data_IF_207475966405
#
_entry.id   IF_207475966405
#
_cell.length_a   1.000
_cell.length_b   1.000
_cell.length_c   1.000
_cell.angle_alpha   90.00
_cell.angle_beta   90.00
_cell.angle_gamma   90.00
#
_symmetry.space_group_name_H-M   'P 1'
#
loop_
_entity.id
_entity.type
_entity.pdbx_description
1 polymer ?
#
# COMPACT_ATOMS: atom_id res chain seq x y z
N UNK A 1 33.99 -32.37 21.48
CA UNK A 1 33.19 -32.75 20.44
C UNK A 1 32.57 -30.78 20.19
N UNK A 2 32.70 -30.56 19.43
CA UNK A 2 32.03 -28.86 19.04
C UNK A 2 30.50 -29.37 18.70
N UNK A 3 29.48 -29.60 19.66
CA UNK A 3 27.93 -29.56 19.18
C UNK A 3 27.91 -28.11 17.90
N UNK A 4 27.42 -29.72 16.49
CA UNK A 4 26.92 -28.83 15.73
C UNK A 4 25.93 -27.72 16.33
N UNK A 5 25.53 -26.34 16.22
CA UNK A 5 24.67 -25.33 16.23
C UNK A 5 24.23 -25.25 14.64
N UNK A 6 22.69 -25.36 14.86
CA UNK A 6 22.03 -24.97 13.57
C UNK A 6 20.70 -23.53 13.89
N UNK A 7 21.08 -22.99 12.46
CA UNK A 7 20.47 -21.97 12.52
C UNK A 7 19.97 -21.25 10.89
N UNK A 8 18.54 -21.53 10.75
CA UNK A 8 17.99 -20.88 9.59
C UNK A 8 18.40 -19.65 9.01
N UNK A 9 18.46 -19.48 7.73
CA UNK A 9 18.60 -18.48 7.02
C UNK A 9 17.35 -18.12 6.14
N UNK A 10 16.12 -17.24 6.24
CA UNK A 10 15.25 -17.15 5.41
C UNK A 10 15.65 -15.99 4.74
N UNK A 11 15.12 -15.60 3.33
CA UNK A 11 15.70 -14.57 3.25
C UNK A 11 14.13 -13.17 3.36
N UNK A 12 14.40 -12.58 3.77
CA UNK A 12 13.45 -11.21 4.35
C UNK A 12 12.87 -10.67 3.15
N UNK A 13 13.94 -10.45 2.23
CA UNK A 13 13.81 -9.02 0.97
C UNK A 13 12.12 -9.83 0.88
N UNK A 14 11.99 -11.53 0.49
CA UNK A 14 10.78 -11.57 -0.20
C UNK A 14 9.41 -11.12 0.74
N UNK A 15 9.44 -11.16 2.00
CA UNK A 15 8.01 -10.53 3.20
C UNK A 15 7.90 -9.19 2.83
N UNK A 16 9.63 -7.99 2.38
CA UNK A 16 9.57 -6.86 2.50
C UNK A 16 8.94 -6.75 1.46
N UNK A 17 8.88 -7.35 -0.48
CA UNK A 17 9.04 -7.52 -1.48
C UNK A 17 6.77 -7.71 -1.49
N UNK A 18 6.56 -8.60 -1.02
CA UNK A 18 5.30 -8.67 -0.65
C UNK A 18 4.58 -7.69 -0.20
N UNK A 19 5.07 -7.14 1.18
CA UNK A 19 4.61 -6.03 1.96
C UNK A 19 4.38 -4.71 0.98
N UNK A 20 5.31 -4.66 0.13
CA UNK A 20 5.22 -3.33 -0.99
C UNK A 20 4.38 -3.26 -1.95
N UNK A 21 4.28 -4.86 -2.39
CA UNK A 21 3.10 -4.77 -3.29
C UNK A 21 1.84 -5.12 -3.01
N UNK A 22 1.54 -5.86 -2.13
CA UNK A 22 0.25 -5.49 -0.85
C UNK A 22 -0.26 -4.27 -0.95
N UNK A 23 0.89 -3.28 -0.86
CA UNK A 23 0.16 -1.53 -0.74
C UNK A 23 0.18 -0.69 -1.97
N UNK A 24 0.73 -1.25 -2.92
CA UNK A 24 0.86 -0.68 -3.88
C UNK A 24 -0.28 -0.27 -4.87
N UNK A 25 -1.39 -0.83 -4.65
CA UNK A 25 -2.84 -0.16 -4.73
C UNK A 25 -3.65 -0.40 -3.67
N UNK A 26 -3.67 0.25 -2.50
CA UNK A 26 -3.89 0.24 -1.14
C UNK A 26 -5.62 -0.29 -1.78
N UNK A 27 -6.33 0.79 -2.22
CA UNK A 27 -7.81 1.05 -2.38
C UNK A 27 -8.53 -0.23 -3.03
N UNK A 28 -7.52 -0.70 -3.88
CA UNK A 28 -8.06 -2.09 -4.69
C UNK A 28 -7.43 -3.27 -3.49
N UNK A 29 -6.49 -3.46 -2.77
CA UNK A 29 -6.64 -4.58 -1.93
C UNK A 29 -7.51 -4.61 -0.29
N UNK A 30 -7.35 -3.53 -0.29
CA UNK A 30 -8.28 -3.21 0.93
C UNK A 30 -9.78 -3.63 0.36
N UNK A 31 -10.29 -4.01 -0.88
CA UNK A 31 -11.53 -4.01 -0.69
C UNK A 31 -11.87 -6.03 -1.58
N UNK A 32 -10.36 -6.46 -1.13
CA UNK A 32 -10.77 -8.23 -1.46
C UNK A 32 -11.06 -8.46 -0.29
N UNK A 33 -12.20 -9.17 -0.73
CA UNK A 33 -13.23 -10.14 0.38
C UNK A 33 -12.64 -11.62 0.64
N UNK A 34 -12.91 -11.95 2.13
CA UNK A 34 -12.35 -13.03 2.50
C UNK A 34 -14.18 -13.73 2.73
N UNK A 35 -14.75 -14.41 2.03
CA UNK A 35 -16.14 -14.59 2.12
C UNK A 35 -16.81 -13.56 1.84
N UNK A 36 -18.07 -13.21 2.81
CA UNK A 36 -18.65 -11.83 3.44
C UNK A 36 -18.42 -10.25 3.36
N UNK A 37 -16.73 -10.75 4.11
CA UNK A 37 -16.11 -9.85 5.10
C UNK A 37 -14.96 -9.14 4.04
N UNK A 38 -14.49 -8.22 4.56
CA UNK A 38 -13.18 -7.45 3.80
C UNK A 38 -11.82 -8.28 4.70
N UNK A 39 -11.11 -8.46 3.78
CA UNK A 39 -10.07 -9.47 4.05
C UNK A 39 -8.66 -8.18 4.72
N UNK A 40 -8.76 -7.33 4.24
CA UNK A 40 -7.94 -6.30 4.69
C UNK A 40 -7.00 -6.17 6.03
N UNK A 41 -8.31 -6.56 7.54
CA UNK A 41 -7.39 -6.72 8.67
C UNK A 41 -6.53 -8.04 8.97
N UNK A 42 -7.04 -8.82 7.92
CA UNK A 42 -6.26 -10.39 8.28
C UNK A 42 -4.96 -10.68 7.23
N UNK A 43 -5.36 -10.06 6.39
CA UNK A 43 -3.87 -9.63 5.55
C UNK A 43 -2.79 -8.63 6.25
N UNK A 44 -3.16 -7.38 7.34
CA UNK A 44 -2.47 -6.66 7.90
C UNK A 44 -1.94 -7.27 9.04
N UNK A 45 -2.74 -8.31 9.10
CA UNK A 45 -1.98 -9.21 10.86
C UNK A 45 -1.44 -10.64 10.29
N UNK A 46 -1.36 -10.86 8.92
CA UNK A 46 -0.72 -12.03 8.04
C UNK A 46 1.15 -11.22 7.96
N UNK A 47 0.90 -10.10 7.46
CA UNK A 47 2.06 -9.23 7.17
C UNK A 47 3.12 -8.84 8.31
N UNK A 48 2.47 -8.96 9.59
CA UNK A 48 3.43 -8.19 10.53
C UNK A 48 3.88 -9.47 10.94
N UNK A 49 2.33 -10.58 11.13
CA UNK A 49 3.28 -11.81 11.61
C UNK A 49 4.38 -12.59 10.76
N UNK A 50 4.43 -12.03 9.88
CA UNK A 50 5.84 -12.68 8.57
C UNK A 50 6.65 -12.27 9.03
N UNK A 51 6.92 -10.61 9.15
CA UNK A 51 7.57 -9.65 9.56
C UNK A 51 8.61 -10.08 10.70
N UNK A 52 7.97 -10.26 11.84
CA UNK A 52 7.90 -10.16 12.84
C UNK A 52 9.12 -11.80 13.49
N UNK A 53 8.28 -12.74 12.82
CA UNK A 53 7.99 -14.41 12.91
C UNK A 53 9.53 -14.30 11.71
N UNK A 54 9.70 -14.35 10.92
CA UNK A 54 10.35 -14.59 10.04
C UNK A 54 12.08 -14.12 10.38
N UNK A 55 12.10 -13.02 11.37
CA UNK A 55 13.46 -12.21 11.88
C UNK A 55 13.62 -13.23 12.69
N UNK A 56 12.41 -13.59 13.47
CA UNK A 56 12.59 -14.22 15.14
C UNK A 56 13.49 -15.49 14.51
N UNK A 57 12.75 -16.18 13.68
CA UNK A 57 13.37 -17.41 13.12
C UNK A 57 14.45 -17.20 12.52
N UNK A 58 15.27 -16.11 12.00
CA UNK A 58 16.76 -16.02 11.53
C UNK A 58 17.67 -15.74 12.92
N UNK A 59 17.38 -15.24 13.92
CA UNK A 59 18.19 -14.82 15.18
C UNK A 59 18.09 -16.22 15.98
N UNK A 60 17.09 -17.05 15.68
CA UNK A 60 17.21 -18.02 16.88
C UNK A 60 18.45 -19.09 16.61
N UNK A 61 19.32 -19.43 17.66
CA UNK A 61 20.19 -21.26 17.57
C UNK A 61 19.41 -22.05 18.08
N UNK A 62 19.80 -23.38 17.33
CA UNK A 62 19.76 -24.72 17.66
C UNK A 62 20.61 -25.20 18.30
N UNK A 63 20.52 -26.40 19.24
CA UNK A 63 21.57 -26.92 19.56
C UNK A 63 22.56 -26.36 20.69
N UNK A 64 22.28 -25.09 21.54
CA UNK A 64 23.13 -24.38 21.53
C UNK A 64 24.15 -25.01 22.86
N UNK A 65 23.36 -26.20 23.55
CA UNK A 65 23.75 -27.07 24.66
C UNK A 65 22.89 -26.32 26.10
N UNK A 66 22.26 -25.45 25.69
CA UNK A 66 21.51 -24.63 27.28
C UNK A 66 20.88 -25.72 27.84
N UNK A 67 20.30 -27.14 26.77
CA UNK A 67 19.02 -27.73 27.72
C UNK A 67 19.78 -28.79 27.11
N UNK A 68 19.77 -30.05 28.16
CA UNK A 68 20.58 -31.48 28.01
C UNK A 68 20.18 -32.88 28.16
N UNK A 69 17.87 -32.54 28.71
CA UNK A 69 17.16 -33.44 28.35
C UNK A 69 16.32 -33.18 27.49
N UNK A 70 15.87 -32.24 26.93
CA UNK A 70 14.92 -31.77 26.00
C UNK A 70 14.98 -30.82 24.85
N UNK A 71 14.72 -30.31 23.55
CA UNK A 71 15.46 -29.45 22.88
C UNK A 71 13.99 -28.29 22.55
N UNK A 72 13.93 -27.55 23.77
CA UNK A 72 13.40 -26.25 23.91
C UNK A 72 13.19 -25.41 23.03
N UNK A 73 14.82 -25.34 22.20
CA UNK A 73 14.85 -24.67 21.45
C UNK A 73 14.03 -24.55 20.39
N UNK A 74 13.97 -26.14 19.89
CA UNK A 74 13.72 -26.61 19.00
C UNK A 74 12.00 -26.76 18.99
N UNK A 75 11.56 -26.87 20.42
CA UNK A 75 10.11 -26.56 20.01
C UNK A 75 9.27 -25.32 19.85
N UNK A 76 10.59 -24.30 20.61
CA UNK A 76 10.07 -22.90 20.00
C UNK A 76 10.13 -22.68 18.55
N UNK A 77 11.48 -23.18 17.72
CA UNK A 77 11.30 -23.11 16.84
C UNK A 77 10.16 -23.97 15.49
N UNK A 78 9.82 -24.61 16.23
CA UNK A 78 8.48 -25.16 15.50
C UNK A 78 6.93 -24.36 15.36
N UNK A 79 7.41 -24.15 16.60
CA UNK A 79 5.88 -23.37 17.10
C UNK A 79 5.68 -21.94 16.45
N UNK A 80 7.19 -21.28 16.41
CA UNK A 80 7.08 -20.30 15.35
C UNK A 80 6.82 -20.49 14.02
N UNK A 81 7.98 -21.53 13.22
CA UNK A 81 7.99 -21.85 11.88
C UNK A 81 6.80 -22.58 11.05
N UNK A 82 5.63 -23.10 12.36
CA UNK A 82 4.18 -23.08 12.26
C UNK A 82 3.51 -22.05 11.58
N UNK A 83 4.04 -21.08 12.16
CA UNK A 83 2.91 -19.41 11.99
C UNK A 83 3.14 -19.03 10.66
N UNK A 84 4.18 -18.88 10.58
CA UNK A 84 4.80 -18.99 9.26
C UNK A 84 4.30 -19.34 8.08
N UNK A 85 3.91 -20.93 8.14
CA UNK A 85 3.35 -21.60 7.27
C UNK A 85 1.96 -21.38 7.26
N UNK A 86 1.00 -21.17 8.31
CA UNK A 86 -0.21 -20.71 8.74
C UNK A 86 -0.49 -19.51 7.90
N UNK A 87 0.02 -18.34 8.23
CA UNK A 87 0.27 -17.37 7.92
C UNK A 87 -0.05 -17.25 6.39
N UNK A 88 1.35 -18.06 5.45
CA UNK A 88 1.39 -17.98 4.00
C UNK A 88 -0.12 -18.77 3.01
N UNK A 89 -0.44 -19.57 4.14
CA UNK A 89 -1.96 -20.77 3.83
C UNK A 89 -2.67 -19.62 3.52
N UNK A 90 -2.82 -19.06 4.55
CA UNK A 90 -3.85 -18.12 4.08
C UNK A 90 -3.95 -17.15 3.47
N UNK A 91 -2.72 -16.68 3.31
CA UNK A 91 -2.55 -15.55 2.52
C UNK A 91 -2.86 -15.89 1.22
N UNK A 92 -2.82 -17.24 0.53
CA UNK A 92 -2.69 -17.58 -0.37
C UNK A 92 -4.10 -18.24 -1.16
N UNK A 93 -4.66 -18.69 0.74
CA UNK A 93 -6.26 -18.73 0.17
C UNK A 93 -6.98 -17.45 0.21
N UNK A 94 -6.41 -16.53 0.84
CA UNK A 94 -7.39 -15.16 0.26
C UNK A 94 -7.18 -14.81 -1.14
N UNK A 95 -5.64 -14.69 -1.32
CA UNK A 95 -5.93 -14.43 -2.57
C UNK A 95 -6.13 -15.84 -4.23
N UNK A 96 -6.67 -17.06 -3.90
CA UNK A 96 -6.91 -17.48 -4.51
C UNK A 96 -5.34 -18.37 -5.27
N UNK A 97 -4.67 -18.59 -4.69
CA UNK A 97 -3.43 -18.73 -4.94
C UNK A 97 -3.16 -20.00 -5.37
N UNK A 98 -3.18 -20.87 -6.17
CA UNK A 98 -2.91 -22.26 -6.79
C UNK A 98 -1.47 -22.95 -5.97
N UNK A 99 -1.90 -23.75 -5.14
CA UNK A 99 -0.71 -24.06 -3.85
C UNK A 99 -0.71 -25.96 -4.20
N UNK A 100 -1.23 -26.16 -4.99
CA UNK A 100 -1.09 -27.66 -5.12
C UNK A 100 0.53 -28.12 -5.21
N UNK A 101 1.29 -27.12 -5.88
CA UNK A 101 2.55 -27.55 -5.87
C UNK A 101 3.50 -27.96 -4.45
N UNK A 102 2.55 -27.44 -3.16
CA UNK A 102 3.20 -26.85 -1.76
C UNK A 102 2.74 -28.34 -0.95
N UNK A 103 1.17 -28.46 -0.81
CA UNK A 103 0.04 -29.01 -0.30
C UNK A 103 0.74 -30.63 -0.48
N UNK A 104 0.93 -30.91 -1.94
CA UNK A 104 0.96 -32.27 -2.63
C UNK A 104 2.64 -32.93 -2.62
N UNK A 105 3.50 -32.18 -2.12
CA UNK A 105 4.72 -32.11 -1.97
C UNK A 105 5.19 -33.28 -1.38
N UNK A 106 5.76 -34.29 -1.44
CA UNK A 106 6.80 -35.38 -1.00
C UNK A 106 7.96 -35.87 -0.52
N UNK A 107 8.82 -34.46 -1.37
CA UNK A 107 10.13 -34.91 -1.97
C UNK A 107 10.73 -34.32 -0.58
N UNK A 108 11.04 -33.53 0.59
CA UNK A 108 11.47 -33.12 1.38
C UNK A 108 11.82 -34.02 2.46
N UNK A 109 10.70 -34.75 3.20
CA UNK A 109 10.87 -35.58 3.98
C UNK A 109 10.63 -36.41 3.44
N UNK A 110 10.07 -36.93 2.61
CA UNK A 110 10.25 -38.39 1.89
C UNK A 110 9.27 -39.48 2.80
N UNK A 111 8.33 -39.05 3.63
CA UNK A 111 7.31 -39.88 4.61
C UNK A 111 6.10 -39.93 3.72
N UNK A 112 5.67 -40.73 3.20
CA UNK A 112 4.63 -41.01 2.65
C UNK A 112 3.34 -41.79 3.53
N UNK A 113 3.89 -42.21 5.15
CA UNK A 113 3.40 -42.96 5.62
C UNK A 113 2.64 -44.44 5.22
N UNK A 114 2.01 -45.29 5.72
CA UNK A 114 1.16 -46.51 5.51
C UNK A 114 0.05 -46.51 4.62
N UNK A 115 -0.62 -45.58 4.25
CA UNK A 115 -1.33 -45.42 3.30
C UNK A 115 -0.60 -44.92 1.63
N UNK A 116 0.74 -44.93 2.00
CA UNK A 116 1.35 -43.86 0.78
C UNK A 116 0.69 -42.62 -0.40
N UNK A 117 -0.05 -42.00 0.96
CA UNK A 117 -0.71 -41.06 0.59
C UNK A 117 -0.06 -39.77 1.22
N UNK A 118 0.52 -40.08 2.17
CA UNK A 118 1.71 -38.78 3.11
C UNK A 118 1.88 -37.53 2.00
N UNK A 119 1.88 -36.15 2.27
CA UNK A 119 2.64 -35.01 2.18
C UNK A 119 3.77 -34.60 3.10
N UNK A 120 4.66 -33.59 2.48
CA UNK A 120 5.33 -32.98 3.52
C UNK A 120 4.95 -32.06 4.71
N UNK A 121 3.68 -31.40 3.99
CA UNK A 121 2.74 -30.96 5.15
C UNK A 121 2.47 -31.75 6.01
N UNK A 122 1.42 -32.75 6.22
CA UNK A 122 1.43 -33.78 6.28
C UNK A 122 2.78 -34.76 7.61
N UNK A 123 3.29 -34.32 7.11
CA UNK A 123 4.52 -35.09 8.22
C UNK A 123 5.17 -33.84 8.74
N UNK A 124 5.47 -32.62 8.88
CA UNK A 124 5.21 -31.72 9.20
C UNK A 124 4.90 -31.06 10.39
N UNK A 125 2.67 -31.44 10.37
CA UNK A 125 1.91 -31.15 11.10
C UNK A 125 2.21 -32.76 12.24
N UNK A 126 2.48 -33.72 11.92
CA UNK A 126 2.99 -35.07 12.64
C UNK A 126 4.15 -34.72 13.30
N UNK A 127 5.42 -34.17 12.89
CA UNK A 127 6.34 -33.52 13.81
C UNK A 127 6.28 -32.18 14.81
N UNK A 128 5.32 -31.54 14.71
CA UNK A 128 4.90 -30.83 15.37
C UNK A 128 4.16 -30.62 16.46
N UNK A 129 3.10 -31.77 15.94
CA UNK A 129 2.24 -32.24 16.81
C UNK A 129 3.04 -33.33 17.88
N UNK A 130 3.57 -34.06 17.51
CA UNK A 130 4.81 -35.45 18.17
C UNK A 130 5.45 -34.21 19.14
N UNK A 131 6.00 -33.35 18.90
CA UNK A 131 7.58 -32.68 19.41
C UNK A 131 6.88 -31.62 20.54
N UNK A 132 5.82 -30.71 20.08
CA UNK A 132 4.98 -29.43 20.79
C UNK A 132 3.95 -29.40 21.40
N UNK A 133 2.96 -29.32 20.39
CA UNK A 133 1.42 -29.07 20.56
C UNK A 133 0.97 -30.30 21.28
N UNK A 134 0.80 -31.50 20.70
CA UNK A 134 -0.13 -32.08 21.28
C UNK A 134 1.22 -33.70 21.55
N UNK A 135 2.10 -33.87 22.19
CA UNK A 135 3.10 -34.70 22.91
C UNK A 135 1.92 -36.14 23.00
N UNK A 136 1.60 -35.64 24.16
CA UNK A 136 0.31 -36.70 24.93
C UNK A 136 -1.08 -37.48 24.07
N UNK A 137 -1.05 -37.13 22.21
CA UNK A 137 -2.54 -37.26 21.86
C UNK A 137 -1.86 -36.99 20.22
N UNK A 138 -1.15 -37.80 19.55
CA UNK A 138 -0.81 -37.65 18.18
C UNK A 138 -2.54 -38.18 17.06
N UNK A 139 -3.56 -38.31 17.87
CA UNK A 139 -4.34 -39.37 17.22
C UNK A 139 -4.93 -39.30 16.01
N UNK A 140 -5.08 -37.93 15.56
CA UNK A 140 -5.26 -36.65 14.15
C UNK A 140 -3.97 -37.36 13.06
N UNK A 141 -2.85 -38.14 13.38
CA UNK A 141 -2.01 -38.48 12.22
C UNK A 141 -1.43 -40.26 12.40
N UNK A 142 -2.34 -40.83 12.44
CA UNK A 142 -2.53 -42.40 12.67
C UNK A 142 -1.85 -42.89 10.98
N UNK A 143 -1.70 -42.13 10.31
CA UNK A 143 -0.80 -42.85 8.70
C UNK A 143 0.55 -42.88 9.34
N UNK A 144 1.06 -41.66 10.35
CA UNK A 144 2.49 -42.00 10.56
C UNK A 144 2.90 -43.01 11.55
N UNK A 145 1.72 -43.64 12.49
CA UNK A 145 1.32 -43.89 14.05
C UNK A 145 2.03 -45.48 13.90
N UNK A 146 2.60 -46.31 14.46
CA UNK A 146 2.62 -47.47 14.46
C UNK A 146 1.17 -48.14 15.39
N UNK A 147 1.21 -47.32 16.35
CA UNK A 147 -0.24 -47.62 17.40
C UNK A 147 -1.56 -46.61 16.87
N UNK A 148 -2.35 -46.71 17.87
CA UNK A 148 -3.44 -46.15 17.99
C UNK A 148 -3.47 -44.56 18.31
N UNK A 149 -2.60 -44.36 19.26
CA UNK A 149 -1.75 -43.52 19.59
C UNK A 149 -0.88 -43.58 19.94
N UNK A 150 0.43 -42.20 20.07
CA UNK A 150 1.49 -42.04 20.56
C UNK A 150 2.02 -40.60 21.12
N UNK A 151 2.70 -41.39 22.01
CA UNK A 151 3.18 -40.03 22.95
C UNK A 151 4.53 -39.44 23.01
N UNK A 152 5.12 -38.49 23.13
CA UNK A 152 6.43 -38.34 23.13
C UNK A 152 6.74 -37.45 24.67
N UNK A 153 7.46 -38.40 25.12
CA UNK A 153 7.43 -37.63 26.42
C UNK A 153 8.64 -36.50 26.27
N UNK A 154 9.69 -36.19 25.11
CA UNK A 154 10.88 -35.31 25.07
C UNK A 154 11.53 -35.62 23.57
N UNK A 155 11.84 -34.54 23.59
CA UNK A 155 12.74 -34.61 22.00
C UNK A 155 14.57 -33.86 22.47
N UNK A 156 15.06 -34.74 22.47
CA UNK A 156 16.87 -34.47 22.61
C UNK A 156 17.70 -34.57 21.15
N UNK A 157 18.62 -33.50 21.37
CA UNK A 157 19.40 -33.11 20.15
C UNK A 157 20.05 -34.53 19.99
N UNK A 158 20.80 -35.34 19.16
CA UNK A 158 21.60 -36.12 18.92
C UNK A 158 23.11 -35.86 19.58
N UNK A 159 23.61 -36.54 20.55
CA UNK A 159 24.82 -36.74 21.24
C UNK A 159 26.00 -37.88 20.89
N UNK A 160 25.79 -38.22 20.33
CA UNK A 160 26.21 -39.78 20.19
C UNK A 160 26.36 -40.68 20.86
N UNK A 161 26.14 -40.57 21.83
CA UNK A 161 26.40 -41.02 23.37
C UNK A 161 25.73 -42.89 23.40
N UNK A 162 24.30 -42.78 22.51
CA UNK A 162 22.96 -43.36 22.49
C UNK A 162 23.29 -45.02 21.83
N UNK A 163 23.62 -44.49 20.49
CA UNK A 163 23.78 -45.71 19.45
C UNK A 163 25.00 -45.36 18.48
N UNK A 164 25.39 -46.12 18.26
CA UNK A 164 26.64 -45.85 16.84
C UNK A 164 26.33 -45.66 15.56
N UNK A 165 25.14 -45.90 15.20
CA UNK A 165 24.52 -45.87 13.68
C UNK A 165 23.29 -44.95 13.65
N UNK A 166 23.61 -43.84 14.31
CA UNK A 166 22.40 -42.50 14.42
C UNK A 166 22.88 -41.37 13.58
N UNK A 167 22.39 -41.13 12.17
CA UNK A 167 22.71 -40.28 11.26
C UNK A 167 21.84 -38.72 11.37
N UNK A 168 20.64 -39.26 12.41
CA UNK A 168 20.28 -37.44 12.61
C UNK A 168 20.31 -36.37 13.45
N UNK A 169 19.72 -36.06 13.46
CA UNK A 169 20.16 -34.39 14.12
C UNK A 169 19.57 -34.61 15.46
N UNK A 170 18.67 -35.31 15.32
CA UNK A 170 17.60 -34.57 16.83
C UNK A 170 16.64 -36.03 16.95
N UNK A 171 16.11 -36.45 18.35
CA UNK A 171 14.95 -37.75 18.37
C UNK A 171 14.02 -37.28 19.05
N UNK A 172 12.86 -37.57 18.38
CA UNK A 172 11.66 -38.11 19.06
C UNK A 172 11.25 -38.80 19.80
N UNK A 173 11.71 -38.63 21.20
CA UNK A 173 11.39 -40.37 22.32
C UNK A 173 9.93 -40.79 21.93
N UNK A 174 9.21 -41.75 21.22
CA UNK A 174 7.57 -41.93 21.38
C UNK A 174 7.42 -43.25 22.23
N UNK A 175 6.40 -43.24 23.09
CA UNK A 175 6.12 -44.30 23.33
C UNK A 175 5.36 -45.46 23.23
N UNK A 176 5.37 -46.43 22.70
CA UNK A 176 4.22 -47.17 22.30
C UNK A 176 3.61 -48.13 23.71
N UNK A 177 2.29 -48.26 22.95
CA UNK A 177 1.68 -49.22 23.84
C UNK A 177 1.62 -50.95 23.14
N UNK A 178 2.87 -51.05 22.66
CA UNK A 178 3.16 -52.41 22.28
C UNK A 178 3.73 -53.01 23.24
N UNK A 179 2.58 -54.43 23.55
CA UNK A 179 3.55 -55.80 24.55
C UNK A 179 4.83 -55.45 23.96
N UNK A 180 6.05 -55.09 25.03
CA UNK A 180 7.80 -55.55 24.46
C UNK A 180 8.53 -54.63 24.17
N UNK A 181 7.81 -53.94 23.36
CA UNK A 181 8.32 -52.47 23.09
C UNK A 181 7.88 -50.90 24.13
N UNK A 182 9.45 -50.91 24.51
CA UNK A 182 9.36 -49.59 25.81
C UNK A 182 9.56 -48.10 24.68
N UNK A 183 9.74 -48.23 23.79
CA UNK A 183 9.81 -46.74 22.75
C UNK A 183 10.18 -47.51 21.88
N UNK A 184 9.75 -46.63 20.55
CA UNK A 184 10.53 -45.82 19.25
C UNK A 184 11.07 -44.30 19.17
N UNK A 185 12.23 -44.57 18.50
CA UNK A 185 12.88 -42.74 18.24
C UNK A 185 12.46 -42.82 16.73
N UNK A 186 11.59 -41.27 16.61
CA UNK A 186 11.66 -40.38 15.33
C UNK A 186 12.94 -40.07 14.97
N UNK A 187 13.49 -40.53 13.84
CA UNK A 187 14.28 -39.67 13.31
C UNK A 187 14.28 -38.48 12.50
N UNK A 188 14.59 -37.42 12.69
CA UNK A 188 14.62 -35.87 12.16
C UNK A 188 15.53 -35.53 11.86
N UNK A 189 15.71 -34.63 10.96
CA UNK A 189 17.05 -33.64 10.16
C UNK A 189 16.72 -32.53 10.11
N UNK A 190 17.25 -31.67 10.63
CA UNK A 190 17.16 -30.16 11.05
C UNK A 190 16.92 -29.83 9.28
N UNK A 191 18.37 -30.22 8.50
CA UNK A 191 17.89 -29.91 6.54
C UNK A 191 16.50 -29.94 6.24
N UNK A 192 16.07 -30.78 6.80
CA UNK A 192 14.53 -31.22 5.97
C UNK A 192 13.66 -30.09 6.67
N UNK A 193 13.70 -29.93 7.88
CA UNK A 193 12.92 -28.97 8.50
C UNK A 193 13.00 -27.68 7.81
N UNK A 194 14.32 -26.94 7.87
CA UNK A 194 14.52 -25.48 7.12
C UNK A 194 13.93 -25.94 5.83
N UNK A 195 14.38 -26.66 5.08
CA UNK A 195 14.10 -26.52 3.74
C UNK A 195 12.24 -26.86 3.21
N UNK A 196 12.06 -27.35 4.47
CA UNK A 196 10.23 -27.27 4.40
C UNK A 196 9.86 -26.31 4.48
N UNK A 197 10.34 -24.97 5.44
CA UNK A 197 10.29 -23.57 5.58
C UNK A 197 10.55 -22.70 4.89
N UNK A 198 11.45 -22.51 3.94
CA UNK A 198 12.52 -22.33 3.22
C UNK A 198 11.17 -22.30 1.74
N UNK A 199 10.77 -23.52 1.54
CA UNK A 199 9.64 -23.73 0.38
C UNK A 199 8.41 -22.63 0.65
N UNK A 200 7.80 -23.19 1.88
CA UNK A 200 6.86 -21.93 1.97
C UNK A 200 7.21 -20.39 2.39
N UNK A 201 8.16 -20.10 2.10
CA UNK A 201 8.70 -18.40 2.13
C UNK A 201 8.93 -18.56 0.79
N UNK A 202 9.56 -19.04 -0.16
CA UNK A 202 9.58 -19.18 -1.26
C UNK A 202 8.69 -18.90 -2.16
N UNK A 203 7.35 -19.80 -1.29
CA UNK A 203 5.98 -19.61 -2.43
C UNK A 203 5.42 -18.33 -2.15
N UNK A 204 6.03 -17.52 -0.69
CA UNK A 204 5.55 -15.84 -1.17
C UNK A 204 5.83 -15.06 -2.23
N UNK A 205 6.58 -15.76 -3.34
CA UNK A 205 6.68 -14.84 -4.67
C UNK A 205 5.90 -15.41 -5.82
N UNK A 206 5.19 -16.69 -5.50
CA UNK A 206 4.10 -16.76 -6.12
C UNK A 206 3.10 -15.94 -5.98
N UNK A 207 2.64 -16.07 -4.46
CA UNK A 207 1.10 -14.94 -3.93
C UNK A 207 1.38 -14.01 -4.59
N UNK A 208 2.74 -13.23 -4.10
CA UNK A 208 3.11 -11.87 -4.60
C UNK A 208 2.43 -11.70 -6.12
N UNK A 209 3.60 -12.46 -6.68
CA UNK A 209 2.24 -12.31 -8.22
C UNK A 209 1.21 -12.33 -8.68
N UNK A 210 0.57 -13.22 -7.67
CA UNK A 210 -1.18 -13.51 -8.04
C UNK A 210 -1.46 -11.71 -7.30
N UNK A 211 -1.11 -11.59 -6.43
CA UNK A 211 -1.73 -10.13 -5.66
C UNK A 211 -1.71 -9.03 -7.25
N UNK A 212 0.28 -9.40 -7.72
CA UNK A 212 0.11 -8.26 -9.11
C UNK A 212 -0.82 -8.53 -10.14
N UNK A 213 -1.50 -9.82 -10.28
CA UNK A 213 -2.34 -9.53 -11.36
C UNK A 213 -3.17 -9.73 -11.16
N UNK A 214 -3.98 -9.78 -9.61
CA UNK A 214 -5.66 -8.85 -8.89
C UNK A 214 -5.34 -7.92 -9.33
N UNK A 215 -4.37 -7.19 -9.02
CA UNK A 215 -4.59 -5.31 -9.25
C UNK A 215 -4.22 -4.91 -10.53
N UNK A 216 -4.16 -5.50 -11.15
CA UNK A 216 -3.52 -5.33 -12.65
C UNK A 216 -5.50 -5.73 -13.61
N UNK A 217 -6.00 -6.56 -13.20
CA UNK A 217 -7.51 -7.27 -13.94
C UNK A 217 -8.34 -5.78 -12.95
N UNK A 218 -8.23 -5.86 -11.80
CA UNK A 218 -9.32 -4.34 -11.59
C UNK A 218 -8.77 -3.45 -12.08
N UNK A 219 -7.62 -2.41 -12.10
CA UNK A 219 -7.13 -1.54 -13.00
C UNK A 219 -8.01 -1.48 -14.20
N UNK A 220 -7.10 -2.68 -15.14
CA UNK A 220 -8.04 -2.99 -16.46
C UNK A 220 -9.64 -2.99 -16.76
N UNK A 221 -10.40 -3.73 -15.43
CA UNK A 221 -11.70 -3.41 -15.39
C UNK A 221 -12.19 -1.65 -15.02
N UNK A 222 -11.86 -1.20 -14.33
CA UNK A 222 -11.79 0.40 -13.77
C UNK A 222 -11.39 0.53 -15.45
N UNK A 223 -10.75 0.84 -16.28
CA UNK A 223 -10.30 1.20 -17.28
C UNK A 223 -11.07 1.32 -18.52
N UNK A 224 -12.25 0.11 -18.57
CA UNK A 224 -13.37 -0.43 -19.46
C UNK A 224 -14.56 0.40 -19.26
N UNK A 225 -14.20 0.45 -17.76
CA UNK A 225 -15.58 1.26 -17.58
C UNK A 225 -15.39 2.90 -17.34
N UNK A 226 -16.28 3.35 -18.30
CA UNK A 226 -16.29 4.98 -19.28
C UNK A 226 -16.69 5.88 -17.92
N UNK A 227 -15.96 6.98 -17.39
CA UNK A 227 -16.63 7.96 -16.87
C UNK A 227 -17.46 8.99 -17.60
N UNK A 228 -18.16 8.63 -17.13
CA UNK A 228 -19.44 10.24 -17.93
C UNK A 228 -18.90 11.39 -18.31
N UNK A 229 -18.83 12.03 -19.70
CA UNK A 229 -18.47 13.20 -20.48
C UNK A 229 -19.16 14.14 -19.69
N UNK A 230 -18.54 15.16 -19.62
CA UNK A 230 -19.60 16.68 -19.72
C UNK A 230 -20.57 16.91 -19.88
N UNK A 231 -20.84 16.40 -21.28
CA UNK A 231 -21.87 16.41 -22.46
C UNK A 231 -22.95 15.82 -21.88
N UNK A 232 -22.96 15.09 -20.66
CA UNK A 232 -23.59 13.66 -20.54
C UNK A 232 -24.75 14.30 -19.38
N UNK A 233 -23.95 15.86 -18.74
CA UNK A 233 -24.84 16.47 -17.29
C UNK A 233 -25.35 17.55 -17.95
N UNK A 234 -26.43 17.93 -17.32
CA UNK A 234 -27.24 19.42 -17.32
C UNK A 234 -26.55 20.62 -16.87
N UNK A 235 -25.67 20.22 -15.93
CA UNK A 235 -24.45 21.44 -15.22
C UNK A 235 -23.05 21.00 -15.25
N UNK A 236 -22.61 21.56 -15.33
CA UNK A 236 -20.95 21.47 -14.88
C UNK A 236 -20.75 21.06 -13.45
N UNK A 237 -21.20 21.77 -12.68
CA UNK A 237 -21.29 21.02 -10.82
C UNK A 237 -21.55 19.78 -11.06
N UNK A 238 -22.85 19.01 -11.97
CA UNK A 238 -23.04 17.26 -11.79
C UNK A 238 -21.91 16.47 -12.63
N UNK A 239 -21.14 17.15 -13.32
CA UNK A 239 -20.20 16.55 -14.00
C UNK A 239 -18.63 16.76 -12.89
N UNK A 240 -18.39 17.67 -12.19
CA UNK A 240 -17.88 17.46 -10.98
C UNK A 240 -17.87 16.32 -9.73
N UNK A 241 -19.56 16.68 -9.46
CA UNK A 241 -19.89 15.30 -8.32
C UNK A 241 -19.54 14.27 -9.13
N UNK A 242 -19.83 13.91 -10.05
CA UNK A 242 -19.75 12.46 -10.80
C UNK A 242 -18.07 12.08 -11.00
N UNK A 243 -17.33 12.85 -11.22
CA UNK A 243 -16.03 13.07 -10.50
C UNK A 243 -15.29 12.69 -9.81
N UNK A 244 -15.76 13.06 -8.42
CA UNK A 244 -15.53 13.36 -6.81
C UNK A 244 -15.83 11.53 -6.85
N UNK A 245 -17.29 11.23 -7.28
CA UNK A 245 -17.84 9.51 -7.22
C UNK A 245 -16.65 8.93 -7.75
N UNK A 246 -16.27 9.30 -8.89
CA UNK A 246 -15.44 8.26 -9.66
C UNK A 246 -13.84 8.37 -9.06
N UNK A 247 -13.31 9.53 -8.55
CA UNK A 247 -12.29 9.53 -8.20
C UNK A 247 -12.42 8.50 -6.68
N UNK A 248 -13.08 8.72 -5.35
CA UNK A 248 -13.30 7.76 -4.88
C UNK A 248 -13.18 6.88 -4.32
N UNK A 249 -14.23 6.22 -6.14
CA UNK A 249 -14.17 4.50 -6.20
C UNK A 249 -13.03 4.20 -6.66
N UNK A 250 -12.41 4.72 -7.47
CA UNK A 250 -11.06 4.13 -8.12
C UNK A 250 -9.74 3.94 -7.31
N UNK A 251 -10.07 5.31 -6.49
CA UNK A 251 -8.51 5.57 -5.24
C UNK A 251 -8.73 5.11 -4.50
N UNK A 252 -9.84 5.71 -3.43
CA UNK A 252 -10.24 5.63 -1.77
C UNK A 252 -9.69 6.65 -1.57
N UNK A 253 -9.32 6.21 -0.08
CA UNK A 253 -8.20 6.89 0.51
C UNK A 253 -6.54 7.24 -0.11
N UNK A 254 -5.88 6.75 -1.15
CA UNK A 254 -5.04 6.81 -1.87
C UNK A 254 -5.36 8.59 -3.25
N UNK A 255 -6.55 8.80 -3.03
CA UNK A 255 -6.99 9.95 -3.65
C UNK A 255 -5.58 11.14 -2.66
N UNK A 256 -5.05 11.85 -3.64
CA UNK A 256 -4.83 13.68 -2.91
C UNK A 256 -5.13 14.85 -2.75
N UNK A 257 -6.51 14.57 -3.51
CA UNK A 257 -7.46 15.66 -3.91
C UNK A 257 -8.77 15.34 -3.64
N UNK A 258 -9.96 16.01 -3.42
CA UNK A 258 -11.39 16.38 -3.53
C UNK A 258 -11.64 17.35 -4.80
N UNK A 259 -12.90 17.25 -5.18
CA UNK A 259 -13.30 18.08 -5.88
C UNK A 259 -14.21 19.24 -4.97
N UNK A 260 -14.35 18.79 -3.99
CA UNK A 260 -14.96 20.13 -2.92
C UNK A 260 -15.08 21.60 -3.21
N UNK A 261 -13.58 21.74 -2.80
CA UNK A 261 -13.15 23.50 -3.35
C UNK A 261 -13.67 24.03 -4.74
N UNK A 262 -13.15 23.13 -5.61
CA UNK A 262 -13.39 23.56 -6.91
C UNK A 262 -15.35 23.83 -7.41
N UNK A 263 -16.03 22.58 -6.66
CA UNK A 263 -17.52 22.41 -6.76
C UNK A 263 -18.19 23.64 -6.51
N UNK A 264 -17.32 24.26 -4.75
CA UNK A 264 -17.84 25.51 -4.30
C UNK A 264 -17.11 26.65 -4.95
N UNK A 265 -16.30 27.01 -5.61
CA UNK A 265 -15.87 27.38 -6.64
C UNK A 265 -17.03 27.63 -8.04
N UNK A 266 -17.11 27.04 -8.54
CA UNK A 266 -18.28 27.01 -9.40
C UNK A 266 -19.72 27.47 -9.00
N UNK A 267 -20.22 26.85 -7.57
CA UNK A 267 -21.17 27.48 -7.22
C UNK A 267 -21.16 29.14 -6.85
N UNK A 268 -20.00 29.68 -6.94
CA UNK A 268 -19.52 30.79 -5.46
C UNK A 268 -20.47 32.01 -6.98
N UNK A 269 -21.22 32.74 -6.47
CA UNK A 269 -21.72 33.88 -7.27
C UNK A 269 -20.62 35.40 -6.52
N UNK A 270 -20.19 36.20 -7.42
CA UNK A 270 -19.72 37.09 -7.01
C UNK A 270 -20.55 38.04 -6.63
N UNK A 271 -20.23 39.18 -5.21
CA UNK A 271 -20.65 40.02 -4.83
C UNK A 271 -20.11 41.27 -5.49
N UNK A 272 -19.24 41.41 -6.24
CA UNK A 272 -18.64 42.61 -7.12
C UNK A 272 -18.25 41.92 -8.46
N UNK A 273 -19.17 42.13 -9.48
CA UNK A 273 -19.21 41.83 -10.83
C UNK A 273 -17.69 42.46 -11.49
N UNK A 274 -16.78 43.41 -11.33
CA UNK A 274 -15.17 43.68 -11.10
C UNK A 274 -14.50 42.53 -11.57
N UNK A 275 -14.95 41.01 -10.78
CA UNK A 275 -14.45 40.43 -10.84
C UNK A 275 -14.46 39.15 -11.41
N UNK A 276 -16.17 39.24 -12.47
CA UNK A 276 -16.71 38.37 -12.93
C UNK A 276 -16.34 37.64 -13.79
N UNK A 277 -15.38 39.04 -14.51
CA UNK A 277 -14.73 38.53 -16.02
C UNK A 277 -13.67 37.24 -15.74
N UNK A 278 -12.78 38.20 -14.73
CA UNK A 278 -11.28 37.35 -14.15
C UNK A 278 -11.83 36.24 -13.36
N UNK A 279 -13.14 36.30 -12.95
CA UNK A 279 -12.82 34.49 -12.54
C UNK A 279 -13.36 33.55 -13.65
N UNK A 280 -14.27 34.20 -15.15
CA UNK A 280 -14.52 33.31 -15.95
C UNK A 280 -12.89 32.58 -16.29
N UNK A 281 -11.88 33.67 -16.49
CA UNK A 281 -10.76 32.69 -17.27
C UNK A 281 -10.14 31.95 -16.09
N UNK A 282 -10.54 32.16 -14.85
CA UNK A 282 -9.76 30.75 -13.91
C UNK A 282 -10.39 29.70 -13.89
N UNK A 283 -11.95 30.07 -14.29
CA UNK A 283 -12.37 28.84 -14.19
C UNK A 283 -12.59 28.05 -15.53
N UNK A 284 -12.59 28.90 -16.39
CA UNK A 284 -11.87 27.82 -17.80
C UNK A 284 -11.10 27.15 -17.96
N UNK A 285 -9.39 27.81 -17.13
CA UNK A 285 -8.53 27.33 -16.83
C UNK A 285 -8.51 25.94 -15.94
N UNK A 286 -9.96 25.86 -15.16
CA UNK A 286 -9.52 24.93 -14.04
C UNK A 286 -10.37 24.01 -15.15
N UNK A 287 -11.59 24.38 -16.05
CA UNK A 287 -12.01 23.28 -17.32
C UNK A 287 -10.99 22.55 -17.70
N UNK A 288 -10.15 23.25 -18.49
CA UNK A 288 -9.36 23.04 -19.37
C UNK A 288 -8.26 21.72 -18.11
N UNK A 289 -8.07 21.91 -17.28
CA UNK A 289 -7.35 20.91 -16.33
C UNK A 289 -7.69 19.98 -15.83
N UNK A 290 -9.05 20.19 -15.55
CA UNK A 290 -10.08 18.91 -15.46
C UNK A 290 -10.05 17.98 -16.18
N UNK A 291 -10.36 18.08 -17.81
CA UNK A 291 -9.37 17.31 -18.40
C UNK A 291 -8.55 16.16 -18.59
N UNK A 292 -7.75 16.61 -17.89
CA UNK A 292 -6.31 15.70 -18.04
C UNK A 292 -7.19 14.92 -16.68
N UNK A 293 -7.52 15.33 -15.48
CA UNK A 293 -8.16 14.89 -14.53
C UNK A 293 -8.85 13.99 -15.01
N UNK A 294 -10.15 13.58 -15.69
CA UNK A 294 -11.17 13.19 -16.19
C UNK A 294 -10.01 11.68 -17.06
N UNK A 295 -8.95 12.24 -17.65
CA UNK A 295 -8.25 11.07 -18.46
C UNK A 295 -7.41 10.06 -17.48
N UNK A 296 -6.48 10.66 -16.61
CA UNK A 296 -6.19 9.65 -15.31
C UNK A 296 -6.62 9.20 -15.18
N UNK A 297 -7.87 9.68 -14.56
CA UNK A 297 -8.81 8.73 -13.53
C UNK A 297 -9.55 7.34 -14.37
N UNK A 298 -9.74 7.53 -15.72
CA UNK A 298 -10.05 7.20 -16.95
C UNK A 298 -9.15 6.18 -17.54
N UNK A 299 -7.75 6.50 -17.64
CA UNK A 299 -6.46 5.78 -17.72
C UNK A 299 -6.11 5.09 -16.89
N UNK A 300 -5.78 5.16 -15.15
CA UNK A 300 -5.25 5.01 -14.12
C UNK A 300 -4.06 5.10 -14.02
N UNK A 301 -3.79 6.26 -14.56
CA UNK A 301 -2.54 6.38 -14.58
C UNK A 301 -2.17 8.37 -14.61
N UNK A 302 -1.39 8.73 -14.12
CA UNK A 302 -0.67 10.44 -14.22
C UNK A 302 0.18 10.75 -14.87
N UNK A 303 1.16 9.31 -15.42
CA UNK A 303 1.81 9.33 -16.67
C UNK A 303 1.28 10.29 -18.12
N UNK A 304 2.43 10.90 -18.66
CA UNK A 304 1.97 11.62 -19.72
C UNK A 304 1.06 12.86 -19.99
N UNK A 305 1.67 14.01 -20.57
CA UNK A 305 0.56 15.15 -21.02
C UNK A 305 -0.95 14.69 -20.56
N UNK A 306 -1.41 14.25 -21.48
CA UNK A 306 -3.26 13.34 -22.02
C UNK A 306 -3.44 13.18 -20.20
N UNK A 307 -2.46 12.82 -19.18
CA UNK A 307 -3.23 12.58 -18.19
C UNK A 307 -2.95 13.99 -17.07
N UNK A 308 -1.71 14.53 -16.92
CA UNK A 308 -1.23 15.87 -16.17
C UNK A 308 -1.29 17.26 -16.55
N UNK A 309 -1.28 17.14 -18.03
CA UNK A 309 -1.44 18.52 -18.56
C UNK A 309 -0.36 19.54 -18.20
N UNK A 310 0.65 18.75 -18.31
CA UNK A 310 2.16 19.40 -18.21
C UNK A 310 2.89 18.80 -19.23
N UNK A 311 3.68 19.94 -19.63
CA UNK A 311 4.53 19.92 -21.11
C UNK A 311 5.43 20.03 -20.31
N UNK A 312 5.92 20.99 -19.77
CA UNK A 312 7.67 21.47 -19.14
C UNK A 312 7.30 20.75 -17.87
N UNK A 313 7.02 19.97 -16.89
CA UNK A 313 7.76 19.58 -15.86
C UNK A 313 8.36 18.63 -16.02
N UNK A 314 9.48 18.78 -14.67
CA UNK A 314 10.63 18.26 -14.41
C UNK A 314 10.54 17.15 -14.74
N UNK A 315 11.55 15.97 -14.43
CA UNK A 315 11.17 14.71 -14.64
C UNK A 315 11.21 14.72 -12.86
N UNK A 316 10.00 13.24 -12.65
CA UNK A 316 9.81 12.97 -11.02
C UNK A 316 9.06 14.02 -10.45
N UNK A 317 8.39 15.10 -10.99
CA UNK A 317 7.46 16.34 -10.45
C UNK A 317 5.94 15.59 -10.58
N UNK A 318 5.90 14.86 -9.45
CA UNK A 318 4.45 14.45 -9.00
C UNK A 318 3.21 15.06 -8.58
N UNK A 319 3.26 16.20 -9.64
CA UNK A 319 1.80 17.36 -9.77
C UNK A 319 0.74 16.96 -11.16
N UNK A 320 0.22 17.86 -11.40
CA UNK A 320 -0.75 18.03 -12.29
C UNK A 320 -1.13 19.34 -12.55
N UNK A 321 -1.67 19.95 -13.60
CA UNK A 321 -2.42 21.23 -14.09
C UNK A 321 -3.48 21.49 -13.05
N UNK A 322 -4.58 20.55 -12.80
CA UNK A 322 -5.19 20.69 -11.57
C UNK A 322 -5.01 21.04 -10.40
N UNK A 323 -3.79 20.06 -9.87
CA UNK A 323 -2.93 20.17 -8.52
C UNK A 323 -2.66 21.91 -8.52
N UNK A 324 -2.09 22.29 -9.61
CA UNK A 324 -0.88 23.35 -9.45
C UNK A 324 -2.10 24.72 -9.71
N UNK A 325 -3.26 24.36 -10.14
CA UNK A 325 -4.14 25.12 -10.20
C UNK A 325 -5.13 25.61 -9.41
N UNK A 326 -5.24 24.43 -7.68
CA UNK A 326 -5.87 24.53 -6.82
C UNK A 326 -5.13 24.85 -5.94
N UNK A 327 -3.76 25.40 -5.78
CA UNK A 327 -3.01 26.13 -5.17
C UNK A 327 -1.62 27.05 -5.85
N UNK A 328 -2.73 28.28 -6.32
CA UNK A 328 -1.38 28.71 -7.65
C UNK A 328 -0.18 29.47 -6.50
N UNK A 329 1.20 29.20 -7.39
CA UNK A 329 2.28 29.60 -6.90
C UNK A 329 3.18 30.01 -7.90
N UNK A 330 3.69 31.23 -7.96
CA UNK A 330 4.43 32.00 -9.30
C UNK A 330 5.69 31.29 -8.69
N UNK A 331 5.99 31.12 -7.49
CA UNK A 331 7.51 31.31 -6.47
C UNK A 331 8.20 32.92 -7.21
N UNK A 332 7.44 33.82 -7.37
CA UNK A 332 7.97 35.12 -7.69
C UNK A 332 8.91 36.03 -6.14
N UNK A 333 9.77 36.60 -6.12
CA UNK A 333 10.28 37.48 -5.74
C UNK A 333 9.33 38.04 -4.60
N UNK A 334 8.76 38.34 -5.62
CA UNK A 334 7.54 39.55 -4.66
C UNK A 334 6.48 38.77 -3.85
N UNK A 335 5.72 37.31 -4.57
CA UNK A 335 5.19 36.65 -3.75
C UNK A 335 5.57 36.13 -2.43
N UNK A 336 7.18 36.23 -2.47
CA UNK A 336 7.29 34.94 -1.38
C UNK A 336 7.41 36.09 -0.12
N UNK A 337 7.16 37.19 -0.21
CA UNK A 337 7.39 38.30 0.96
C UNK A 337 5.88 38.37 1.55
N UNK A 338 4.90 37.48 0.88
CA UNK A 338 3.98 37.36 1.49
C UNK A 338 3.51 35.93 1.99
N UNK A 339 4.70 34.67 1.84
CA UNK A 339 4.45 33.48 2.93
C UNK A 339 3.53 33.12 3.72
N UNK A 340 3.48 33.96 4.84
CA UNK A 340 3.19 33.45 5.78
C UNK A 340 1.80 34.37 5.41
N UNK A 341 1.89 35.63 4.80
CA UNK A 341 0.41 35.76 5.06
C UNK A 341 -0.73 34.56 4.09
N UNK A 342 -0.04 34.61 2.93
CA UNK A 342 -1.14 33.63 1.94
C UNK A 342 -1.17 31.84 3.09
N UNK A 343 -0.65 31.24 3.54
CA UNK A 343 -0.55 30.19 4.47
C UNK A 343 -1.58 30.58 5.42
N UNK A 344 -1.42 31.63 6.06
CA UNK A 344 -2.88 31.41 7.22
C UNK A 344 -4.10 32.20 6.61
N UNK A 345 -4.41 33.21 5.33
CA UNK A 345 -5.38 33.45 4.38
C UNK A 345 -6.54 32.10 4.65
N UNK A 346 -5.40 30.94 4.66
CA UNK A 346 -6.12 29.22 3.59
C UNK A 346 -6.86 29.32 4.92
N UNK A 347 -7.03 30.03 6.13
CA UNK A 347 -8.34 29.46 7.25
C UNK A 347 -10.13 29.97 6.85
N UNK A 348 -9.27 30.46 5.54
CA UNK A 348 -10.97 31.17 5.17
C UNK A 348 -11.67 30.10 4.25
N UNK A 349 -10.97 28.96 3.96
CA UNK A 349 -11.48 27.88 3.01
C UNK A 349 -12.23 26.89 3.69
N UNK A 350 -12.58 27.06 5.16
CA UNK A 350 -13.16 25.77 5.63
C UNK A 350 -13.48 26.66 7.03
N UNK A 351 -14.44 25.84 8.01
CA UNK A 351 -14.53 26.67 9.19
C UNK A 351 -13.28 26.48 10.31
N UNK A 352 -12.72 27.29 10.21
CA UNK A 352 -11.53 27.03 11.22
C UNK A 352 -12.02 28.07 12.64
N UNK A 353 -12.87 28.27 13.17
CA UNK A 353 -13.11 29.08 14.66
C UNK A 353 -12.99 30.41 14.07
N UNK A 354 -13.45 31.27 14.79
CA UNK A 354 -13.78 32.11 14.89
C UNK A 354 -11.75 33.20 15.46
N UNK A 355 -11.49 32.57 15.88
CA UNK A 355 -9.96 33.64 15.96
C UNK A 355 -8.67 33.40 14.86
N UNK A 356 -9.24 32.18 14.39
CA UNK A 356 -8.41 31.83 13.11
C UNK A 356 -8.68 32.65 11.72
N UNK A 357 -9.87 32.83 11.56
CA UNK A 357 -11.13 33.67 10.60
C UNK A 357 -10.38 35.29 10.72
N UNK A 358 -10.24 35.49 12.18
CA UNK A 358 -10.19 36.77 12.45
C UNK A 358 -8.61 37.30 12.04
N UNK A 359 -7.74 35.98 12.42
CA UNK A 359 -5.92 35.86 12.00
C UNK A 359 -5.96 36.17 10.79
N UNK A 360 -6.95 35.26 10.14
CA UNK A 360 -6.83 35.20 8.33
C UNK A 360 -6.77 36.50 7.80
N UNK A 361 -8.37 37.29 8.18
CA UNK A 361 -8.44 38.61 7.57
C UNK A 361 -7.22 39.80 7.72
N UNK A 362 -6.63 39.47 9.27
CA UNK A 362 -5.37 40.34 9.04
C UNK A 362 -4.18 40.36 8.20
N UNK A 363 -3.80 38.89 8.39
CA UNK A 363 -2.77 38.40 6.94
C UNK A 363 -3.69 38.68 5.66
N UNK A 364 -4.84 38.66 5.25
CA UNK A 364 -5.26 39.01 4.07
C UNK A 364 -5.17 40.28 3.58
N UNK A 365 -5.11 41.42 4.57
CA UNK A 365 -5.21 42.89 4.75
C UNK A 365 -3.66 43.32 4.43
N UNK A 366 -2.79 42.51 5.56
CA UNK A 366 -1.21 42.35 5.04
C UNK A 366 -1.03 42.33 3.89
N UNK A 367 -1.40 41.58 3.09
CA UNK A 367 -1.23 40.83 1.52
C UNK A 367 -1.90 41.75 0.30
N UNK A 368 -2.55 42.53 0.83
CA UNK A 368 -3.31 43.60 -0.58
C UNK A 368 -2.37 44.10 -1.26
N UNK A 369 -1.51 44.94 -0.99
CA UNK A 369 -0.35 45.10 -1.48
C UNK A 369 -0.18 44.35 -3.10
N UNK A 370 -0.35 43.18 -2.36
CA UNK A 370 0.01 41.89 -3.61
C UNK A 370 -1.12 41.59 -4.68
N UNK A 371 -2.56 41.46 -4.04
CA UNK A 371 -3.42 40.84 -4.10
C UNK A 371 -4.28 41.67 -5.18
N UNK A 372 -4.66 42.98 -4.99
CA UNK A 372 -5.01 44.12 -5.43
C UNK A 372 -4.99 44.97 -6.59
N UNK A 373 -3.82 44.24 -7.10
CA UNK A 373 -3.52 44.18 -8.54
C UNK A 373 -4.41 43.21 -9.19
N UNK A 374 -4.94 42.79 -9.31
CA UNK A 374 -5.50 41.55 -9.83
C UNK A 374 -7.08 41.19 -9.13
N UNK A 375 -7.19 41.74 -8.04
CA UNK A 375 -8.93 41.31 -7.72
C UNK A 375 -9.63 42.69 -6.97
N UNK A 376 -10.32 43.12 -6.82
CA UNK A 376 -10.52 43.85 -5.78
C UNK A 376 -11.85 43.22 -4.24
N UNK A 377 -11.17 43.04 -3.45
CA UNK A 377 -12.22 42.85 -2.00
C UNK A 377 -13.43 43.09 -1.96
N UNK A 378 -13.39 44.66 -2.39
CA UNK A 378 -14.94 45.43 -2.74
C UNK A 378 -15.92 44.67 -2.33
N UNK A 379 -16.84 44.54 -1.03
CA UNK A 379 -17.86 44.20 -1.45
C UNK A 379 -17.94 42.69 -1.35
N UNK A 380 -17.15 41.75 -0.51
CA UNK A 380 -17.42 40.31 -0.74
C UNK A 380 -17.90 40.13 0.16
N UNK A 381 -18.53 39.42 0.29
CA UNK A 381 -19.68 38.66 1.37
C UNK A 381 -19.83 37.66 2.57
N UNK A 382 -18.48 36.54 1.66
CA UNK A 382 -18.18 35.87 2.91
C UNK A 382 -16.84 34.96 2.65
N UNK A 383 -16.54 34.41 3.63
CA UNK A 383 -15.07 33.86 4.00
C UNK A 383 -14.17 32.88 2.64
N UNK A 384 -15.43 31.70 2.23
CA UNK A 384 -14.94 31.36 1.05
C UNK A 384 -14.90 32.52 -0.14
N UNK A 385 -15.68 33.70 -0.53
CA UNK A 385 -15.33 34.50 -1.18
C UNK A 385 -13.79 35.20 -1.34
N UNK A 386 -13.87 35.51 -0.35
CA UNK A 386 -12.58 36.45 -0.24
C UNK A 386 -11.45 35.67 -0.34
N UNK A 387 -11.34 33.80 0.29
CA UNK A 387 -10.63 32.85 -0.07
C UNK A 387 -10.52 32.75 -1.74
N UNK A 388 -11.52 33.08 -2.46
CA UNK A 388 -11.62 32.28 -4.31
C UNK A 388 -10.93 33.65 -5.02
N UNK A 389 -11.20 34.75 -4.04
CA UNK A 389 -10.64 35.78 -4.56
C UNK A 389 -8.97 36.22 -4.54
N UNK A 390 -8.48 35.44 -3.51
CA UNK A 390 -6.91 35.31 -3.34
C UNK A 390 -6.46 33.95 -4.43
N UNK A 391 -7.40 32.90 -4.75
CA UNK A 391 -6.85 32.30 -5.55
C UNK A 391 -6.74 32.61 -7.06
N UNK A 392 -8.24 33.35 -6.93
CA UNK A 392 -7.92 34.07 -8.51
C UNK A 392 -6.97 35.28 -8.49
N UNK A 393 -6.62 36.17 -7.28
CA UNK A 393 -5.26 37.06 -7.89
C UNK A 393 -3.84 36.20 -8.08
N UNK A 394 -3.88 35.20 -7.17
CA UNK A 394 -2.49 34.21 -7.39
C UNK A 394 -2.31 33.71 -8.78
N UNK A 395 -3.41 33.03 -9.44
CA UNK A 395 -3.50 32.66 -10.75
C UNK A 395 -3.11 33.38 -11.72
N UNK A 396 -3.67 34.76 -11.17
CA UNK A 396 -3.10 36.25 -12.43
C UNK A 396 -1.75 36.26 -12.11
N UNK A 397 -0.99 36.25 -10.93
CA UNK A 397 0.17 36.59 -10.31
C UNK A 397 1.31 35.73 -11.52
N UNK A 398 0.27 33.79 -11.22
CA UNK A 398 1.41 33.34 -11.98
C UNK A 398 1.77 33.12 -13.65
N UNK A 399 0.55 33.88 -14.55
CA UNK A 399 0.31 34.35 -15.87
C UNK A 399 1.47 35.63 -16.09
N UNK A 400 1.42 36.49 -14.93
CA UNK A 400 2.81 37.59 -15.48
C UNK A 400 4.01 37.09 -14.70
N UNK A 401 4.73 35.66 -14.31
CA UNK A 401 5.75 35.13 -13.52
C UNK A 401 6.30 34.11 -14.58
N UNK A 402 7.64 33.72 -14.10
CA UNK A 402 7.85 32.62 -15.16
C UNK A 402 7.51 31.50 -14.14
N UNK A 403 6.48 30.54 -14.30
CA UNK A 403 5.84 29.54 -13.60
C UNK A 403 5.74 28.40 -14.09
N UNK A 404 5.93 27.17 -13.28
CA UNK A 404 5.24 25.98 -14.12
C UNK A 404 3.58 26.31 -14.77
N UNK A 405 2.61 26.96 -13.87
CA UNK A 405 1.54 27.24 -14.47
C UNK A 405 1.23 28.73 -15.46
N UNK A 406 2.07 29.02 -15.88
CA UNK A 406 2.39 30.29 -17.05
C UNK A 406 2.62 29.30 -18.43
N UNK A 407 3.44 28.38 -18.15
CA UNK A 407 4.59 27.30 -18.96
C UNK A 407 3.31 26.55 -19.49
N UNK A 408 2.37 26.43 -18.95
CA UNK A 408 1.33 24.74 -19.05
C UNK A 408 -0.21 25.37 -19.43
N UNK A 409 -0.65 26.71 -19.35
CA UNK A 409 -2.16 27.56 -19.75
C UNK A 409 -1.32 27.87 -20.72
N UNK A 410 -2.41 27.49 -22.13
CA UNK A 410 -2.18 27.93 -23.27
C UNK A 410 -2.29 29.35 -23.41
N UNK A 411 -1.69 29.71 -24.65
CA UNK A 411 -1.49 31.10 -24.76
C UNK A 411 -3.35 31.51 -25.73
N UNK A 412 -4.31 31.73 -24.83
CA UNK A 412 -6.05 31.76 -25.69
C UNK A 412 -6.15 32.82 -24.52
N UNK A 413 -7.22 33.73 -25.05
CA UNK A 413 -7.81 35.13 -24.40
C UNK A 413 -8.83 33.95 -23.52
N UNK A 414 -9.54 32.97 -23.88
CA UNK A 414 -10.55 32.44 -23.06
C UNK A 414 -9.99 32.00 -21.60
N UNK A 415 -8.71 31.82 -21.33
CA UNK A 415 -7.84 31.91 -20.38
C UNK A 415 -6.74 32.59 -19.67
N UNK A 416 -6.30 34.20 -20.06
CA UNK A 416 -5.78 35.10 -20.49
C UNK A 416 -6.42 36.44 -20.46
N UNK A 417 -5.68 37.83 -19.91
CA UNK A 417 -6.39 38.65 -19.92
C UNK A 417 -5.85 39.02 -21.72
N UNK A 418 -4.34 38.63 -21.78
CA UNK A 418 -4.30 39.29 -23.02
C UNK A 418 -3.25 38.03 -23.53
N UNK A 419 -3.05 38.24 -25.25
CA UNK A 419 -2.15 37.29 -25.25
C UNK A 419 -0.73 37.31 -25.33
N UNK A 420 0.20 36.56 -25.06
CA UNK A 420 1.81 36.89 -24.78
C UNK A 420 2.17 36.34 -26.40
N UNK A 421 3.28 37.62 -26.75
CA UNK A 421 4.09 37.76 -28.09
C UNK A 421 5.03 36.48 -28.07
N UNK A 422 5.27 36.51 -29.50
CA UNK A 422 6.07 35.02 -29.57
C UNK A 422 7.47 35.28 -28.64
N UNK A 423 7.82 36.53 -29.09
CA UNK A 423 9.06 37.04 -28.19
C UNK A 423 8.60 36.41 -26.24
N UNK A 424 7.75 36.80 -25.67
CA UNK A 424 7.08 36.36 -24.98
C UNK A 424 7.16 34.84 -24.58
N UNK A 425 6.61 34.47 -24.82
CA UNK A 425 5.87 32.74 -25.14
C UNK A 425 7.89 31.97 -25.50
N UNK A 426 8.55 32.41 -26.09
CA UNK A 426 9.61 31.80 -25.99
C UNK A 426 10.91 32.27 -24.71
N UNK A 427 10.66 33.48 -24.07
CA UNK A 427 11.23 33.67 -23.30
C UNK A 427 10.47 32.87 -21.82
N UNK A 428 9.23 32.55 -21.96
CA UNK A 428 8.47 31.94 -20.93
C UNK A 428 9.04 29.99 -20.51
N UNK A 429 9.05 29.97 -22.04
CA UNK A 429 9.14 27.97 -22.67
C UNK A 429 10.76 27.66 -22.15
N UNK A 430 11.63 28.50 -22.80
CA UNK A 430 13.05 28.56 -22.57
C UNK A 430 13.95 28.24 -21.29
N UNK A 431 13.31 28.74 -20.46
CA UNK A 431 14.24 28.74 -18.88
C UNK A 431 13.55 27.07 -18.42
N UNK A 432 14.96 26.25 -18.19
CA UNK A 432 14.76 25.17 -17.64
C UNK A 432 14.64 25.27 -16.08
#
# INVERSE_FOLDING_TARGET
MTKEVFQICLDSTIIEILRDKVNEQQNITINKKDGEQRAWDKICAIMDRLDDTVDYLNGIKLNTGRYSRSAFDFYDFLNNASVVVDCIKQLAKIFDVPDEKIKKSTNIFNQLGKDEQGTDERYFEYIRSLCSVHPIETSRHKRYQDNKFECSPYVMWNNELISYDDDSDIYAVVYTNKDGDSFKRVKIYISQIFEYIETRVEFVKDITGEIDQYQKAIIAGFKQKTIKQESEFDTYIEYLKNLDKELNNRFGSERIYTFDYIIKLFELKLSNFENQHKMNLYLNTLKYALKFEHNSMQSMSYEGFENNGLIYAKNNLETSLYIELHSPNSRSSERRKYSYNLEKIYYLSYDSGENNKEWAYRQLKGAHSLLEKYVTFQGAQSDFEHYALVQLALYFDCLENKCLLNKNIPNDLKYRRSLLSNEEWKELVSYK
#
